data_IF_937792076628
#
_entry.id   IF_937792076628
#
_cell.length_a   1.000
_cell.length_b   1.000
_cell.length_c   1.000
_cell.angle_alpha   90.00
_cell.angle_beta   90.00
_cell.angle_gamma   90.00
#
_symmetry.space_group_name_H-M   'P 1'
#
loop_
_entity.id
_entity.type
_entity.pdbx_description
1 polymer ?
#
# COMPACT_ATOMS: atom_id res chain seq x y z
N UNK A 1 -22.63 21.47 17.80
CA UNK A 1 -21.50 20.26 18.39
C UNK A 1 -20.41 20.66 18.12
N UNK A 2 -19.16 21.30 18.28
CA UNK A 2 -17.92 21.27 17.71
C UNK A 2 -17.17 19.82 18.32
N UNK A 3 -16.37 19.33 17.38
CA UNK A 3 -15.52 18.13 17.68
C UNK A 3 -14.63 18.19 18.84
N UNK A 4 -14.41 19.55 19.04
CA UNK A 4 -13.62 20.46 19.95
C UNK A 4 -13.68 20.14 20.63
N UNK A 5 -15.36 20.07 21.90
CA UNK A 5 -15.70 20.14 22.99
C UNK A 5 -15.74 18.62 23.98
N UNK A 6 -14.87 17.75 23.17
CA UNK A 6 -14.46 16.16 23.39
C UNK A 6 -13.57 16.72 24.70
N UNK A 7 -13.70 15.23 25.50
CA UNK A 7 -12.38 15.58 26.39
C UNK A 7 -11.37 15.27 25.98
N UNK A 8 -10.46 15.75 26.62
CA UNK A 8 -8.93 15.93 25.81
C UNK A 8 -8.29 14.42 25.73
N UNK A 9 -8.78 13.35 26.56
CA UNK A 9 -8.49 11.57 26.12
C UNK A 9 -9.36 11.40 25.29
N UNK A 10 -10.15 11.64 24.76
CA UNK A 10 -11.01 10.86 23.63
C UNK A 10 -10.52 11.59 22.36
N UNK A 11 -10.03 12.88 22.12
CA UNK A 11 -9.54 13.40 21.08
C UNK A 11 -7.83 12.88 20.97
N UNK A 12 -6.90 11.98 21.89
CA UNK A 12 -5.91 11.66 21.76
C UNK A 12 -6.45 10.10 21.07
N UNK A 13 -7.28 9.52 21.85
CA UNK A 13 -7.68 7.98 21.34
C UNK A 13 -8.16 8.24 19.74
N UNK A 14 -9.08 8.74 19.31
CA UNK A 14 -9.64 9.05 18.31
C UNK A 14 -8.38 9.57 17.26
N UNK A 15 -7.22 9.78 17.58
CA UNK A 15 -6.40 10.34 16.63
C UNK A 15 -5.02 9.31 16.59
N UNK A 16 -4.90 8.76 17.29
CA UNK A 16 -4.08 7.78 17.48
C UNK A 16 -4.89 6.81 16.58
N UNK A 17 -5.76 6.16 17.10
CA UNK A 17 -6.26 4.96 16.14
C UNK A 17 -6.12 5.28 14.54
N UNK A 18 -6.81 6.98 14.33
CA UNK A 18 -6.47 7.19 13.35
C UNK A 18 -5.51 7.07 12.41
N UNK A 19 -4.34 7.21 13.23
CA UNK A 19 -3.15 7.20 12.55
C UNK A 19 -2.65 5.66 12.53
N UNK A 20 -2.64 5.03 13.27
CA UNK A 20 -2.71 3.16 12.88
C UNK A 20 -3.67 3.04 12.04
N UNK A 21 -4.60 2.94 12.09
CA UNK A 21 -5.66 2.79 10.68
C UNK A 21 -5.16 3.36 9.71
N UNK A 22 -4.74 4.62 9.19
CA UNK A 22 -4.78 4.94 7.95
C UNK A 22 -3.29 4.43 7.74
N UNK A 23 -2.33 4.01 8.26
CA UNK A 23 -1.01 2.86 8.00
C UNK A 23 -1.56 1.78 7.50
N UNK A 24 -2.21 0.91 8.49
CA UNK A 24 -2.96 -0.01 8.35
C UNK A 24 -3.34 -0.49 6.68
N UNK A 25 -4.29 0.61 6.59
CA UNK A 25 -5.21 0.75 4.90
C UNK A 25 -4.31 1.72 4.12
N UNK A 26 -3.67 2.50 4.22
CA UNK A 26 -2.75 2.88 2.74
C UNK A 26 -2.59 2.31 1.61
N UNK A 27 -3.06 2.57 0.35
CA UNK A 27 -3.12 2.19 -1.08
C UNK A 27 -4.16 0.59 -1.06
N UNK A 28 -5.07 0.32 -0.20
CA UNK A 28 -6.15 -0.31 0.31
C UNK A 28 -7.75 0.34 0.23
N UNK A 29 -7.79 1.40 0.09
CA UNK A 29 -9.00 2.34 0.67
C UNK A 29 -9.72 2.57 -0.85
N UNK A 30 -10.59 1.53 -0.93
CA UNK A 30 -11.57 1.81 -1.87
C UNK A 30 -12.87 1.63 -1.17
N UNK A 31 -14.00 2.11 -0.84
CA UNK A 31 -15.31 1.79 -0.07
C UNK A 31 -14.95 1.65 1.47
N UNK A 32 -14.48 1.46 2.31
CA UNK A 32 -14.86 1.49 3.78
C UNK A 32 -15.88 2.36 4.42
N UNK A 33 -17.27 1.60 4.58
CA UNK A 33 -18.29 2.28 4.61
C UNK A 33 -17.71 3.24 6.05
N UNK A 34 -18.30 4.45 6.30
CA UNK A 34 -17.75 5.34 7.12
C UNK A 34 -18.01 4.58 8.84
N UNK A 35 -19.04 3.61 9.16
CA UNK A 35 -18.87 2.53 9.94
C UNK A 35 -17.79 2.30 11.14
N UNK A 36 -17.58 1.44 9.51
CA UNK A 36 -16.21 0.46 9.51
C UNK A 36 -14.87 1.23 9.88
N UNK A 37 -14.54 2.05 9.49
CA UNK A 37 -13.68 3.73 9.79
C UNK A 37 -13.80 3.66 11.26
N UNK A 38 -14.75 4.11 11.68
CA UNK A 38 -14.67 4.22 12.95
C UNK A 38 -14.84 3.15 14.37
N UNK A 39 -15.20 2.18 13.73
CA UNK A 39 -14.98 0.97 14.54
C UNK A 39 -13.66 0.66 14.47
N UNK A 40 -13.03 0.39 13.26
CA UNK A 40 -11.72 0.18 13.10
C UNK A 40 -10.71 1.40 13.86
N UNK A 41 -10.98 2.54 13.77
CA UNK A 41 -9.85 3.66 14.70
C UNK A 41 -10.28 3.04 15.83
N UNK A 42 -11.46 2.85 16.26
CA UNK A 42 -11.15 2.52 17.98
C UNK A 42 -10.38 0.95 17.80
N UNK A 43 -10.56 0.29 17.39
CA UNK A 43 -10.36 -1.38 17.71
C UNK A 43 -8.27 -0.74 17.53
N UNK A 44 -7.74 -0.11 16.59
CA UNK A 44 -6.27 0.59 16.76
C UNK A 44 -5.48 1.92 17.71
N UNK A 45 -6.94 2.24 18.39
CA UNK A 45 -6.96 3.11 19.54
C UNK A 45 -6.69 2.84 21.24
N UNK A 46 -7.20 1.36 20.98
CA UNK A 46 -6.89 0.90 22.31
C UNK A 46 -5.86 0.51 23.26
N UNK A 47 -4.71 0.00 22.27
CA UNK A 47 -2.84 -0.16 22.79
C UNK A 47 -2.56 1.73 23.17
N UNK A 48 -2.99 2.20 22.19
CA UNK A 48 -2.90 3.90 22.38
C UNK A 48 -3.15 4.06 23.44
N UNK A 49 -4.38 3.77 23.72
CA UNK A 49 -5.67 4.80 25.02
C UNK A 49 -4.44 4.00 25.98
N UNK A 50 -4.57 2.34 26.42
CA UNK A 50 -4.15 2.05 27.88
C UNK A 50 -2.92 2.37 27.79
N UNK A 51 -1.41 2.81 26.85
CA UNK A 51 -0.36 4.03 27.61
C UNK A 51 -0.34 4.96 27.85
N UNK A 52 -2.07 5.60 27.19
CA UNK A 52 -2.16 7.23 27.54
C UNK A 52 -2.98 6.88 29.31
N UNK A 53 -3.41 6.23 29.56
CA UNK A 53 -3.98 6.21 31.04
C UNK A 53 -2.56 5.46 31.87
N UNK A 54 -2.13 4.86 31.51
CA UNK A 54 -0.70 4.03 32.08
C UNK A 54 0.50 5.47 32.74
N UNK A 55 0.41 6.34 31.55
CA UNK A 55 0.89 7.65 31.42
C UNK A 55 0.83 8.37 32.66
N UNK A 56 -0.63 9.15 32.45
CA UNK A 56 -1.76 9.80 33.28
C UNK A 56 -1.12 9.36 35.19
N UNK A 57 -1.18 7.83 35.45
CA UNK A 57 -0.98 6.67 35.98
C UNK A 57 0.26 7.07 36.91
N UNK A 58 1.30 7.75 36.05
CA UNK A 58 2.51 8.30 36.31
C UNK A 58 2.80 9.42 36.94
N UNK A 59 1.73 10.02 37.13
CA UNK A 59 1.77 11.58 37.39
C UNK A 59 2.24 12.52 36.27
N UNK A 60 2.10 11.83 35.27
CA UNK A 60 2.40 13.12 33.57
C UNK A 60 1.36 13.69 33.30
N UNK A 61 1.47 15.40 33.13
CA UNK A 61 0.55 15.68 32.94
C UNK A 61 -0.26 15.33 31.45
N UNK A 62 -1.15 15.28 31.62
CA UNK A 62 -2.41 15.15 30.29
C UNK A 62 -1.62 15.67 29.16
N UNK A 63 -0.91 16.65 28.64
CA UNK A 63 -0.70 16.89 27.05
C UNK A 63 1.09 16.30 27.36
N UNK A 64 1.95 16.49 28.10
CA UNK A 64 3.05 15.21 28.10
C UNK A 64 2.84 13.76 27.98
N UNK A 65 1.32 13.37 28.43
CA UNK A 65 0.85 12.12 28.49
C UNK A 65 0.58 11.71 26.82
N UNK A 66 0.13 12.64 26.34
CA UNK A 66 -0.28 12.40 24.13
C UNK A 66 0.94 11.75 23.60
N UNK A 67 2.45 11.90 23.93
CA UNK A 67 3.01 11.96 23.20
C UNK A 67 3.68 10.48 22.65
N UNK A 68 3.28 9.55 24.27
CA UNK A 68 3.64 8.18 23.88
C UNK A 68 2.41 7.52 23.04
N UNK A 69 0.90 7.54 23.05
CA UNK A 69 -0.03 7.06 22.47
C UNK A 69 0.12 7.36 20.71
N UNK A 70 0.56 8.41 20.43
CA UNK A 70 0.82 8.73 19.02
C UNK A 70 1.66 8.68 18.63
N UNK A 71 3.41 7.91 18.91
CA UNK A 71 4.34 7.78 18.67
C UNK A 71 4.42 5.92 18.68
N UNK A 72 3.05 5.57 19.33
CA UNK A 72 3.08 4.06 19.76
C UNK A 72 1.85 3.37 18.30
N UNK A 73 1.23 4.43 17.89
CA UNK A 73 0.25 4.42 17.09
C UNK A 73 0.90 4.07 15.17
N UNK A 74 1.67 4.37 15.33
CA UNK A 74 2.85 4.54 14.06
C UNK A 74 3.42 3.18 14.04
N UNK A 75 4.33 2.45 14.70
CA UNK A 75 4.65 1.10 15.02
C UNK A 75 3.33 -0.16 14.75
N UNK A 76 2.07 0.63 14.86
CA UNK A 76 1.35 -0.89 15.59
C UNK A 76 0.44 -0.99 14.05
N UNK A 77 0.56 0.58 13.44
CA UNK A 77 -0.39 0.08 11.78
C UNK A 77 0.92 -0.49 10.80
N UNK A 78 1.73 -0.15 11.32
CA UNK A 78 3.02 -0.67 10.01
C UNK A 78 2.85 -2.32 10.11
N UNK A 79 2.81 -2.66 12.05
CA UNK A 79 2.99 -3.89 12.06
C UNK A 79 2.20 -4.88 11.71
N UNK A 80 0.74 -4.26 12.00
CA UNK A 80 -0.69 -4.79 11.62
C UNK A 80 -0.67 -5.19 10.14
N UNK A 81 0.35 -3.97 9.31
CA UNK A 81 0.23 -4.04 8.02
C UNK A 81 1.06 -5.52 7.53
N UNK A 82 2.12 -5.40 8.33
CA UNK A 82 3.06 -5.93 7.74
C UNK A 82 2.92 -7.80 8.10
N UNK A 83 2.69 -7.74 9.31
CA UNK A 83 2.17 -9.50 10.31
C UNK A 83 0.67 -9.36 10.61
N UNK A 84 0.36 -8.21 11.06
CA UNK A 84 -1.17 -8.94 11.64
C UNK A 84 -2.24 -8.68 10.61
N UNK A 85 -2.44 -8.42 9.55
CA UNK A 85 -3.59 -9.34 8.71
C UNK A 85 -3.13 -10.66 8.41
N UNK A 86 -2.01 -10.61 7.99
CA UNK A 86 -1.09 -12.16 7.55
C UNK A 86 -1.46 -13.37 8.39
N UNK A 87 -1.39 -13.17 9.61
CA UNK A 87 -1.91 -14.15 10.95
C UNK A 87 -3.27 -14.13 11.00
N UNK A 88 -3.70 -13.00 11.15
CA UNK A 88 -5.19 -12.95 11.33
C UNK A 88 -5.87 -14.41 10.31
N UNK A 89 -5.22 -13.52 9.01
CA UNK A 89 -5.91 -15.08 7.92
C UNK A 89 -5.69 -16.05 7.59
N UNK A 90 -4.67 -16.50 7.93
CA UNK A 90 -4.05 -17.73 8.53
C UNK A 90 -4.40 -18.31 10.05
N UNK A 91 -4.79 -17.91 10.86
CA UNK A 91 -6.04 -18.19 11.97
C UNK A 91 -7.13 -18.41 11.41
N UNK A 92 -8.16 -17.94 10.77
CA UNK A 92 -9.54 -17.49 9.78
C UNK A 92 -9.41 -18.80 9.41
N UNK A 93 -8.30 -18.91 7.98
CA UNK A 93 -8.20 -20.43 7.29
C UNK A 93 -7.91 -21.76 8.27
N UNK A 94 -6.88 -21.89 8.99
CA UNK A 94 -6.86 -22.85 10.14
C UNK A 94 -8.21 -23.04 10.73
N UNK A 95 -8.60 -21.97 11.19
CA UNK A 95 -10.12 -22.57 11.48
C UNK A 95 -11.55 -22.95 10.58
N UNK A 96 -11.32 -22.82 9.59
CA UNK A 96 -12.02 -22.82 8.19
C UNK A 96 -13.40 -21.35 8.33
N UNK A 97 -12.71 -20.87 9.15
CA UNK A 97 -13.89 -19.65 9.24
C UNK A 97 -14.00 -18.77 7.69
N UNK A 98 -13.05 -18.41 7.12
CA UNK A 98 -13.22 -18.08 5.61
C UNK A 98 -11.97 -18.35 4.99
N UNK A 99 -12.76 -18.94 3.55
CA UNK A 99 -11.23 -18.63 2.36
C UNK A 99 -11.23 -17.21 1.90
N UNK A 100 -12.05 -16.36 2.11
CA UNK A 100 -12.15 -15.36 1.14
C UNK A 100 -11.45 -14.28 1.38
N UNK A 101 -10.07 -14.01 0.69
CA UNK A 101 -9.25 -12.49 1.62
C UNK A 101 -10.44 -11.47 0.98
N UNK A 102 -10.78 -10.52 1.96
CA UNK A 102 -11.21 -9.34 2.07
C UNK A 102 -10.89 -8.65 1.20
N UNK A 103 -10.18 -8.80 0.15
CA UNK A 103 -9.71 -7.98 -1.10
C UNK A 103 -10.69 -7.39 -2.11
N UNK A 104 -11.25 -6.10 -2.42
CA UNK A 104 -12.13 -6.00 -3.36
C UNK A 104 -12.36 -6.34 -4.91
N UNK A 105 -11.12 -6.79 -5.25
CA UNK A 105 -10.75 -7.21 -6.62
C UNK A 105 -9.52 -7.71 -6.70
N UNK A 106 -9.15 -8.96 -7.11
CA UNK A 106 -7.91 -9.16 -8.04
C UNK A 106 -6.71 -8.31 -7.82
N UNK A 107 -7.55 -7.54 -8.67
CA UNK A 107 -6.21 -5.86 -8.95
C UNK A 107 -5.55 -5.50 -7.59
N UNK A 108 -7.05 -4.82 -6.65
CA UNK A 108 -6.13 -4.41 -5.20
C UNK A 108 -5.44 -5.56 -4.80
N UNK A 109 -5.22 -6.89 -4.60
CA UNK A 109 -4.98 -7.93 -4.63
C UNK A 109 -3.27 -7.63 -4.71
N UNK A 110 -2.86 -7.29 -5.94
CA UNK A 110 -1.74 -7.24 -6.64
C UNK A 110 -1.00 -6.13 -5.55
N UNK A 111 -1.42 -4.98 -5.45
CA UNK A 111 -0.68 -4.10 -4.59
C UNK A 111 -0.82 -4.58 -2.72
N UNK A 112 -1.17 -5.34 -2.32
CA UNK A 112 -1.29 -6.31 -0.72
C UNK A 112 -0.26 -7.08 -0.70
N UNK A 113 0.89 -7.05 -1.51
CA UNK A 113 2.05 -8.04 -1.56
C UNK A 113 3.20 -7.59 -1.54
N UNK A 114 3.51 -7.22 -0.21
CA UNK A 114 4.61 -6.11 -0.11
C UNK A 114 5.87 -7.16 -0.14
N UNK A 115 5.70 -8.49 0.05
CA UNK A 115 7.18 -9.35 0.16
C UNK A 115 7.46 -9.71 -0.93
N UNK A 116 7.36 -9.36 -2.30
CA UNK A 116 7.69 -9.54 -3.54
C UNK A 116 7.97 -8.09 -4.49
N UNK A 117 9.14 -8.09 -5.06
CA UNK A 117 9.34 -7.28 -6.22
C UNK A 117 9.26 -7.20 -7.28
N UNK A 118 8.39 -6.20 -8.12
CA UNK A 118 7.96 -6.36 -9.37
C UNK A 118 9.51 -6.31 -10.13
N UNK A 119 9.83 -7.25 -10.98
CA UNK A 119 10.44 -7.17 -11.97
C UNK A 119 10.36 -6.99 -13.50
N UNK A 120 8.91 -7.30 -13.61
CA UNK A 120 8.80 -7.04 -14.85
C UNK A 120 7.07 -6.51 -15.10
N UNK A 121 6.83 -5.99 -16.03
CA UNK A 121 5.33 -5.57 -15.84
C UNK A 121 4.93 -5.18 -17.17
N UNK A 122 4.26 -6.66 -18.15
CA UNK A 122 3.74 -6.46 -19.16
C UNK A 122 2.55 -5.79 -18.98
N UNK A 123 1.81 -4.85 -20.20
CA UNK A 123 1.18 -4.08 -20.59
C UNK A 123 0.19 -4.68 -21.72
N UNK A 124 -0.69 -5.49 -21.86
CA UNK A 124 -0.84 -5.88 -23.61
C UNK A 124 -2.13 -5.06 -23.86
N UNK A 125 -2.26 -4.25 -25.51
CA UNK A 125 -3.31 -3.33 -25.50
C UNK A 125 -4.40 -4.35 -26.34
N UNK A 126 -5.39 -3.71 -26.72
CA UNK A 126 -6.23 -4.11 -27.36
C UNK A 126 -5.90 -3.99 -28.97
N UNK A 127 -5.50 -3.78 -29.09
CA UNK A 127 -4.92 -3.30 -30.64
C UNK A 127 -3.71 -4.49 -30.49
N UNK A 128 -3.07 -5.60 -30.05
CA UNK A 128 -2.50 -6.12 -30.12
C UNK A 128 -1.33 -6.17 -29.47
N UNK A 129 -0.53 -4.88 -29.47
CA UNK A 129 0.48 -4.30 -29.41
C UNK A 129 0.89 -4.44 -28.20
N UNK A 130 1.95 -5.06 -27.44
CA UNK A 130 2.67 -4.71 -26.00
C UNK A 130 3.16 -4.06 -25.36
N UNK A 131 3.33 -3.35 -24.07
CA UNK A 131 4.43 -1.97 -23.39
C UNK A 131 5.04 -3.00 -22.32
N UNK A 132 6.11 -3.23 -22.02
CA UNK A 132 7.10 -3.34 -20.86
C UNK A 132 7.84 -2.13 -20.43
N UNK A 133 7.35 -2.81 -18.73
CA UNK A 133 8.68 -1.76 -18.19
C UNK A 133 9.55 -3.01 -17.49
N UNK A 134 11.05 -3.05 -18.12
CA UNK A 134 11.77 -4.03 -17.18
C UNK A 134 12.66 -3.45 -16.03
N UNK A 135 12.36 -4.17 -14.88
CA UNK A 135 13.37 -3.76 -13.85
C UNK A 135 12.82 -2.21 -12.90
N UNK A 136 11.25 -2.34 -12.95
CA UNK A 136 10.93 -0.78 -12.79
C UNK A 136 11.19 -0.32 -11.08
N UNK A 137 11.70 -0.89 -10.68
CA UNK A 137 12.28 -0.69 -9.47
C UNK A 137 14.28 0.51 -9.60
N UNK A 138 14.44 0.24 -10.78
CA UNK A 138 14.87 1.27 -11.26
C UNK A 138 14.46 2.88 -10.80
N UNK A 139 13.19 2.90 -11.32
CA UNK A 139 12.05 4.10 -11.39
C UNK A 139 11.57 4.39 -9.99
N UNK A 140 11.84 3.72 -8.29
CA UNK A 140 11.56 3.98 -7.21
C UNK A 140 11.71 5.65 -7.07
N UNK A 141 12.78 6.54 -7.18
CA UNK A 141 12.66 7.54 -7.21
C UNK A 141 12.28 8.93 -7.73
N UNK A 142 11.37 8.18 -9.05
CA UNK A 142 10.61 9.17 -10.28
C UNK A 142 9.36 9.65 -10.11
N UNK A 143 9.13 10.10 -10.42
CA UNK A 143 7.61 10.64 -10.35
C UNK A 143 6.25 9.69 -10.64
N UNK A 144 5.41 9.18 -9.72
CA UNK A 144 4.37 7.87 -9.71
C UNK A 144 5.62 6.66 -8.94
N UNK A 145 6.75 7.02 -8.43
CA UNK A 145 7.22 5.80 -8.33
C UNK A 145 7.72 4.63 -9.61
N UNK A 146 8.28 3.57 -9.02
CA UNK A 146 8.21 2.85 -10.28
C UNK A 146 6.97 2.52 -11.40
N UNK A 147 6.21 2.60 -10.88
CA UNK A 147 4.74 2.14 -11.69
C UNK A 147 3.30 2.11 -10.96
N UNK A 148 2.48 3.10 -11.44
CA UNK A 148 1.49 2.93 -10.85
C UNK A 148 0.29 1.94 -11.19
N UNK A 149 -0.55 1.36 -10.54
CA UNK A 149 -1.51 0.31 -10.96
C UNK A 149 -2.60 1.35 -10.28
N UNK A 150 -3.72 2.00 -11.46
CA UNK A 150 -4.88 2.61 -10.98
C UNK A 150 -6.03 2.07 -10.51
N UNK A 151 -6.96 2.47 -9.93
CA UNK A 151 -8.10 1.71 -9.24
C UNK A 151 -9.31 1.17 -10.36
N UNK A 152 -9.12 2.12 -11.16
CA UNK A 152 -10.07 1.64 -12.38
C UNK A 152 -9.50 0.89 -13.36
N UNK A 153 -8.70 0.61 -13.45
CA UNK A 153 -7.38 -0.41 -13.86
C UNK A 153 -6.86 0.42 -15.13
N UNK A 154 -6.31 1.75 -15.06
CA UNK A 154 -5.55 2.45 -16.00
C UNK A 154 -4.20 2.11 -15.27
N UNK A 155 -2.77 2.82 -15.77
CA UNK A 155 -1.51 1.70 -15.92
C UNK A 155 -0.68 3.27 -15.93
N UNK A 156 -0.14 3.56 -15.09
CA UNK A 156 1.29 4.76 -15.17
C UNK A 156 2.50 3.71 -15.45
N UNK A 157 3.52 4.09 -16.70
CA UNK A 157 4.45 2.75 -16.33
C UNK A 157 5.64 3.25 -17.03
N UNK A 158 7.13 3.17 -16.74
CA UNK A 158 8.09 3.65 -17.89
C UNK A 158 8.73 2.73 -18.50
N UNK A 159 7.82 2.41 -19.46
CA UNK A 159 7.85 1.95 -21.40
C UNK A 159 9.54 1.79 -21.36
N UNK A 160 10.19 0.56 -21.01
CA UNK A 160 11.34 0.04 -21.38
C UNK A 160 11.56 -0.31 -22.84
N UNK A 161 10.04 -1.16 -23.10
CA UNK A 161 10.38 -2.17 -24.39
C UNK A 161 9.25 -1.80 -24.93
N UNK A 162 8.74 -1.93 -26.49
CA UNK A 162 7.52 -2.24 -26.77
C UNK A 162 7.51 -3.46 -27.48
N UNK A 163 6.33 -4.38 -27.93
CA UNK A 163 6.09 -4.74 -29.32
C UNK A 163 4.67 -4.45 -30.08
N UNK A 164 5.27 -4.38 -31.37
CA UNK A 164 4.37 -3.90 -32.31
C UNK A 164 3.07 -5.50 -32.53
N UNK A 165 1.44 -4.72 -32.87
CA UNK A 165 0.81 -5.43 -32.85
C UNK A 165 1.39 -7.24 -33.45
N UNK A 166 1.91 -6.79 -35.02
CA UNK A 166 1.97 -7.94 -35.55
C UNK A 166 3.77 -8.79 -35.90
N UNK A 167 4.55 -8.10 -34.42
CA UNK A 167 5.69 -8.89 -34.05
C UNK A 167 5.69 -9.15 -32.57
N UNK A 168 6.38 -10.58 -32.37
CA UNK A 168 6.43 -10.98 -30.87
C UNK A 168 7.71 -10.23 -30.59
N UNK A 169 8.42 -9.70 -30.92
CA UNK A 169 9.97 -8.99 -30.65
C UNK A 169 9.38 -7.77 -29.71
N UNK A 170 10.08 -7.86 -29.03
CA UNK A 170 10.53 -6.67 -27.84
C UNK A 170 11.66 -5.57 -28.43
N UNK A 171 10.98 -5.02 -28.62
CA UNK A 171 12.27 -3.67 -28.74
C UNK A 171 12.68 -2.72 -27.74
N UNK A 172 13.65 -2.33 -27.56
CA UNK A 172 14.08 -1.80 -26.13
C UNK A 172 14.02 -0.25 -26.97
N UNK A 173 13.37 0.53 -25.44
CA UNK A 173 12.81 2.26 -25.68
C UNK A 173 14.36 2.79 -25.21
N UNK A 174 15.49 2.98 -25.67
CA UNK A 174 16.40 3.56 -24.87
C UNK A 174 16.05 4.90 -23.87
N UNK A 175 15.45 5.81 -24.56
CA UNK A 175 14.87 7.30 -23.94
C UNK A 175 13.53 7.51 -22.89
N UNK A 176 14.06 6.58 -21.74
CA UNK A 176 13.38 6.42 -20.61
C UNK A 176 13.29 7.59 -19.86
N UNK A 177 14.83 7.74 -19.96
CA UNK A 177 15.42 9.33 -19.39
C UNK A 177 16.39 9.76 -20.00
N UNK A 178 15.61 10.74 -20.78
CA UNK A 178 16.41 12.26 -21.48
C UNK A 178 17.59 12.95 -20.56
N UNK A 179 18.10 13.11 -20.67
CA UNK A 179 18.77 14.18 -20.02
C UNK A 179 18.16 15.67 -20.13
N UNK A 180 17.69 16.08 -21.00
CA UNK A 180 16.88 17.36 -21.03
C UNK A 180 15.83 17.81 -20.39
N UNK A 181 15.04 16.60 -20.65
CA UNK A 181 13.46 16.46 -20.55
C UNK A 181 13.09 15.70 -19.77
N UNK A 182 13.98 14.62 -19.16
CA UNK A 182 13.82 14.22 -17.61
C UNK A 182 13.19 12.78 -17.95
N UNK A 183 12.15 11.74 -17.20
CA UNK A 183 11.76 10.78 -17.03
C UNK A 183 10.55 10.70 -17.79
N UNK A 184 9.94 9.58 -18.87
CA UNK A 184 9.20 9.41 -19.57
C UNK A 184 8.12 8.70 -19.12
N UNK A 185 7.02 9.04 -18.46
CA UNK A 185 6.32 8.32 -18.11
C UNK A 185 4.81 8.03 -18.91
N UNK A 186 4.56 7.08 -18.93
CA UNK A 186 3.32 6.44 -20.47
C UNK A 186 2.26 6.05 -19.33
N UNK A 187 0.80 6.97 -19.23
CA UNK A 187 -0.47 6.81 -19.17
C UNK A 187 -0.79 5.93 -20.05
N UNK A 188 -1.57 4.71 -19.38
CA UNK A 188 -2.36 3.39 -20.22
C UNK A 188 -3.90 3.69 -19.33
N UNK A 189 -4.78 3.93 -20.54
CA UNK A 189 -6.39 4.49 -20.25
C UNK A 189 -7.05 2.89 -20.00
N UNK A 190 -7.47 2.64 -18.74
CA UNK A 190 -8.02 1.37 -18.64
C UNK A 190 -9.06 0.15 -19.95
N UNK A 191 -9.12 1.57 -20.58
CA UNK A 191 -10.37 1.11 -21.75
C UNK A 191 -9.70 0.41 -23.05
N UNK A 192 -8.27 1.02 -23.07
CA UNK A 192 -7.28 0.18 -23.86
C UNK A 192 -6.40 -1.15 -23.54
N UNK A 193 -6.45 -1.36 -22.24
CA UNK A 193 -6.01 -3.02 -21.47
C UNK A 193 -6.59 -3.96 -21.86
N UNK A 194 -6.26 -4.90 -22.89
CA UNK A 194 -6.68 -6.31 -22.41
C UNK A 194 -5.96 -7.20 -21.41
N UNK A 195 -4.61 -6.91 -21.38
CA UNK A 195 -3.94 -7.77 -20.59
C UNK A 195 -2.78 -7.25 -19.24
N UNK A 196 -2.77 -7.26 -18.38
CA UNK A 196 -1.37 -7.05 -17.38
C UNK A 196 -0.77 -8.48 -16.88
N UNK A 197 0.16 -8.28 -17.53
CA UNK A 197 1.14 -9.62 -16.95
C UNK A 197 2.21 -9.10 -15.72
N UNK A 198 2.05 -9.37 -14.92
CA UNK A 198 3.31 -9.00 -13.63
C UNK A 198 4.19 -10.11 -13.13
N UNK A 199 5.51 -9.84 -13.49
CA UNK A 199 6.65 -11.05 -13.02
C UNK A 199 7.26 -10.05 -11.55
N UNK A 200 7.37 -11.33 -10.50
CA UNK A 200 7.62 -10.56 -9.63
C UNK A 200 9.20 -11.71 -8.77
N UNK A 201 9.61 -11.38 -7.49
CA UNK A 201 10.94 -12.32 -7.23
C UNK A 201 10.71 -12.25 -5.95
N UNK A 202 10.68 -12.69 -4.71
CA UNK A 202 10.40 -12.52 -3.19
C UNK A 202 11.73 -11.25 -3.04
N UNK A 203 11.57 -10.50 -2.68
CA UNK A 203 12.29 -9.66 -1.88
C UNK A 203 13.63 -10.50 -1.34
N UNK A 204 14.95 -10.31 -1.21
CA UNK A 204 15.71 -10.91 0.04
C UNK A 204 15.06 -10.50 1.31
N UNK A 205 14.96 -11.58 2.24
CA UNK A 205 14.69 -11.01 3.88
C UNK A 205 15.54 -10.17 3.99
N UNK A 206 15.19 -8.97 4.51
CA UNK A 206 15.73 -7.62 5.61
C UNK A 206 16.39 -8.72 6.48
N UNK A 207 17.71 -9.81 6.22
CA UNK A 207 18.39 -10.25 7.18
C UNK A 207 19.13 -10.94 6.69
N UNK A 208 19.89 -10.87 5.97
CA UNK A 208 21.57 -11.37 5.75
C UNK A 208 22.30 -9.89 5.69
N UNK A 209 23.01 -9.71 6.83
CA UNK A 209 24.40 -9.39 6.45
C UNK A 209 25.37 -10.47 6.56
N UNK A 210 25.96 -10.55 5.41
CA UNK A 210 27.25 -11.46 4.71
C UNK A 210 28.17 -10.76 5.17
N UNK A 211 28.98 -11.48 5.98
CA UNK A 211 30.20 -11.46 6.26
C UNK A 211 30.87 -11.10 4.82
#
# INVERSE_FOLDING_TARGET
MNMLDLPWATLVTLASGYISYFIANVGLKEHHKPIDIFFSTLIFSLLPTAIYHVTLWGGVNAYAATLPPVLLALPLGALWRKYGRKRLYAFLRKHNISWSDSTHSAWQQMFGLTDYRVTELFVVLKDGSGLLSRLPGRFEGLPNGPFTLGNNGDVILYVTHRSPASSDEWVEYGDVIHQDYGALATYIPADQIARIDIRRRAGKPSGSFSD
#
